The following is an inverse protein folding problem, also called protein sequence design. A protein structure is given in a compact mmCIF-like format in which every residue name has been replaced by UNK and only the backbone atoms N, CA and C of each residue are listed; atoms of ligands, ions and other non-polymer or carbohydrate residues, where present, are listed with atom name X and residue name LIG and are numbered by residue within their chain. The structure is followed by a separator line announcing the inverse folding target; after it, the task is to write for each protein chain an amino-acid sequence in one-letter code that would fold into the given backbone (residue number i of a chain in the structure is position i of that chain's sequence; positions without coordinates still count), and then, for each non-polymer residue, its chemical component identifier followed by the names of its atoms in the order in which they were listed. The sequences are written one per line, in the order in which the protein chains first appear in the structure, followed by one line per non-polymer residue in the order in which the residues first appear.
data_IF_921367308571
#
_entry.id   IF_921367308571
#
_cell.length_a   1.000
_cell.length_b   1.000
_cell.length_c   1.000
_cell.angle_alpha   90.00
_cell.angle_beta   90.00
_cell.angle_gamma   90.00
#
_symmetry.space_group_name_H-M   'P 1'
#
loop_
_entity.id
_entity.type
_entity.pdbx_description
1 polymer ?
#
# COMPACT_ATOMS: atom_id res chain seq x y z
N UNK A 1 5.84 -9.02 -5.14
CA UNK A 1 5.18 -9.09 -4.49
C UNK A 1 3.87 -9.82 -4.54
N UNK A 2 2.73 -8.40 -5.23
CA UNK A 2 1.65 -9.31 -5.77
C UNK A 2 1.18 -10.63 -6.45
N UNK A 3 2.19 -10.16 -7.46
CA UNK A 3 2.35 -11.29 -8.17
C UNK A 3 2.58 -12.66 -8.14
N UNK A 4 3.90 -12.32 -6.97
CA UNK A 4 4.18 -13.80 -6.00
C UNK A 4 3.10 -14.35 -5.20
N UNK A 5 1.77 -13.48 -4.70
CA UNK A 5 1.01 -14.14 -3.85
C UNK A 5 -0.14 -14.48 -4.56
N UNK A 6 -0.10 -14.10 -5.68
CA UNK A 6 -1.49 -14.84 -6.95
C UNK A 6 -0.54 -15.53 -7.11
N UNK A 7 0.33 -16.09 -8.10
CA UNK A 7 1.28 -17.15 -8.24
C UNK A 7 0.88 -18.63 -7.55
N UNK A 8 0.83 -18.05 -6.09
CA UNK A 8 0.69 -19.27 -5.34
C UNK A 8 -0.83 -20.03 -4.84
N UNK A 9 -1.63 -19.05 -5.88
CA UNK A 9 -3.33 -19.70 -5.87
C UNK A 9 -3.64 -20.77 -7.18
N UNK A 10 -4.80 -21.72 -6.72
CA UNK A 10 -5.10 -22.31 -7.61
C UNK A 10 -5.37 -21.19 -9.25
N UNK A 11 -5.09 -21.70 -10.26
CA UNK A 11 -5.61 -20.94 -11.30
C UNK A 11 -6.82 -20.31 -11.58
N UNK A 12 -7.28 -19.53 -12.17
CA UNK A 12 -8.59 -18.79 -12.03
C UNK A 12 -9.19 -18.31 -10.57
N UNK A 13 -8.45 -18.14 -9.43
CA UNK A 13 -8.81 -18.17 -8.15
C UNK A 13 -8.95 -16.24 -8.30
N UNK A 14 -8.05 -15.53 -9.09
CA UNK A 14 -7.70 -13.93 -9.31
C UNK A 14 -8.53 -13.91 -10.32
N UNK A 15 -9.35 -12.64 -10.27
CA UNK A 15 -10.45 -12.36 -11.80
C UNK A 15 -9.93 -11.05 -11.14
N UNK A 16 -9.16 -10.08 -12.43
CA UNK A 16 -8.61 -8.66 -12.67
C UNK A 16 -10.04 -8.10 -13.71
N UNK A 17 -10.33 -6.51 -13.31
CA UNK A 17 -11.27 -5.68 -14.38
C UNK A 17 -12.34 -6.59 -13.91
N UNK A 18 -12.96 -7.04 -12.60
CA UNK A 18 -13.96 -7.32 -12.40
C UNK A 18 -14.61 -6.26 -11.09
N UNK A 19 -15.04 -4.99 -11.32
CA UNK A 19 -15.13 -4.37 -10.21
C UNK A 19 -16.80 -4.83 -9.14
N UNK A 20 -16.29 -5.10 -8.00
CA UNK A 20 -17.88 -5.22 -6.68
C UNK A 20 -18.30 -4.02 -7.03
N UNK A 21 -19.73 -3.59 -6.97
CA UNK A 21 -20.84 -2.96 -6.65
C UNK A 21 -21.26 -3.23 -5.58
N UNK A 22 -21.59 -4.28 -4.97
CA UNK A 22 -22.49 -4.73 -3.90
C UNK A 22 -21.80 -6.09 -3.19
N UNK A 23 -21.89 -5.92 -1.94
CA UNK A 23 -21.38 -7.28 -1.41
C UNK A 23 -22.55 -7.57 0.13
N UNK A 24 -22.75 -8.76 -0.12
CA UNK A 24 -23.52 -10.04 0.80
C UNK A 24 -22.85 -10.74 1.86
N UNK A 25 -23.65 -11.38 2.59
CA UNK A 25 -22.62 -12.56 3.41
C UNK A 25 -22.68 -13.53 2.08
N UNK A 26 -23.87 -13.65 1.46
CA UNK A 26 -23.87 -14.94 0.25
C UNK A 26 -23.51 -14.66 -1.00
N UNK A 27 -23.29 -13.07 -1.71
CA UNK A 27 -22.85 -13.01 -2.88
C UNK A 27 -22.62 -12.09 -3.31
N UNK A 28 -21.50 -11.28 -4.10
CA UNK A 28 -20.74 -10.29 -4.63
C UNK A 28 -21.74 -9.75 -5.93
N UNK A 29 -22.22 -8.57 -6.04
CA UNK A 29 -22.38 -8.04 -7.62
C UNK A 29 -21.73 -7.27 -8.15
N UNK A 30 -21.40 -7.71 -9.25
CA UNK A 30 -20.08 -6.99 -10.01
C UNK A 30 -20.99 -6.20 -11.25
N UNK A 31 -20.27 -4.83 -11.59
CA UNK A 31 -20.89 -4.36 -12.32
C UNK A 31 -21.08 -4.82 -14.12
N UNK A 32 -20.47 -5.35 -14.31
CA UNK A 32 -20.14 -5.87 -15.46
C UNK A 32 -20.36 -7.68 -15.86
N UNK A 33 -20.17 -8.34 -14.71
CA UNK A 33 -19.68 -9.39 -14.81
C UNK A 33 -21.19 -10.43 -13.73
N UNK A 34 -21.94 -9.45 -13.30
CA UNK A 34 -23.29 -10.61 -12.83
C UNK A 34 -23.03 -10.94 -11.30
N UNK A 35 -23.61 -11.49 -11.22
CA UNK A 35 -23.62 -12.04 -9.49
C UNK A 35 -22.61 -12.92 -9.53
N UNK A 36 -21.90 -13.70 -7.78
CA UNK A 36 -20.90 -14.64 -7.72
C UNK A 36 -21.15 -14.77 -6.26
N UNK A 37 -21.86 -15.91 -6.27
CA UNK A 37 -22.23 -16.59 -4.84
C UNK A 37 -20.80 -17.29 -4.31
N UNK A 38 -21.19 -17.57 -2.87
CA UNK A 38 -20.20 -17.61 -2.12
C UNK A 38 -21.00 -17.94 -0.58
N UNK A 39 -19.78 -18.27 0.55
CA UNK A 39 -20.43 -18.80 1.61
C UNK A 39 -20.04 -17.43 2.58
N UNK A 40 -19.25 -16.77 2.24
CA UNK A 40 -18.55 -15.80 2.61
C UNK A 40 -18.04 -14.73 1.98
N UNK A 41 -17.91 -13.80 2.41
CA UNK A 41 -17.12 -12.16 1.99
C UNK A 41 -16.17 -11.64 2.88
N UNK A 42 -14.84 -11.31 2.63
CA UNK A 42 -14.26 -10.59 3.08
C UNK A 42 -13.79 -9.36 1.85
N UNK A 43 -14.00 -8.07 2.84
CA UNK A 43 -13.71 -6.87 1.50
C UNK A 43 -12.45 -6.40 2.14
N UNK A 44 -11.59 -6.69 1.31
CA UNK A 44 -9.59 -6.06 1.36
C UNK A 44 -9.96 -4.36 0.37
N UNK A 45 -10.60 -3.85 0.43
CA UNK A 45 -10.90 -2.75 -0.16
C UNK A 45 -9.84 -1.46 0.51
N UNK A 46 -9.86 -0.14 0.20
CA UNK A 46 -9.79 0.94 0.57
C UNK A 46 -10.70 1.44 1.40
N UNK A 47 -10.57 2.12 2.74
CA UNK A 47 -11.54 2.29 3.72
C UNK A 47 -12.69 2.79 3.47
N UNK A 48 -12.48 3.89 2.29
CA UNK A 48 -13.80 4.51 1.31
C UNK A 48 -14.29 3.57 0.49
N UNK A 49 -13.45 2.95 -0.35
CA UNK A 49 -14.71 1.82 -1.63
C UNK A 49 -14.89 0.84 -0.64
N UNK A 50 -14.48 0.28 0.85
CA UNK A 50 -15.21 -0.44 1.40
C UNK A 50 -16.61 -0.02 2.06
N UNK A 51 -16.46 1.30 2.64
CA UNK A 51 -17.60 2.22 2.63
C UNK A 51 -18.64 2.23 1.72
N UNK A 52 -19.04 1.89 0.72
CA UNK A 52 -19.63 1.89 -0.68
C UNK A 52 -19.95 0.29 -0.57
N UNK A 53 -19.32 -0.61 -0.42
CA UNK A 53 -19.82 -1.98 -0.64
C UNK A 53 -20.88 -2.45 0.82
N UNK A 54 -20.22 -1.67 1.94
CA UNK A 54 -20.80 -1.68 3.59
C UNK A 54 -21.40 -0.68 4.31
N UNK A 55 -22.40 0.39 3.96
CA UNK A 55 -22.80 0.93 4.04
C UNK A 55 -22.94 0.90 6.07
N UNK A 56 -22.64 1.69 6.41
CA UNK A 56 -22.28 1.55 8.00
C UNK A 56 -20.85 1.76 8.26
N UNK A 57 -19.80 1.56 7.48
CA UNK A 57 -18.50 1.53 7.79
C UNK A 57 -17.77 2.42 8.39
N UNK A 58 -17.58 2.57 9.52
CA UNK A 58 -16.60 3.98 9.63
C UNK A 58 -15.22 4.26 8.68
N UNK A 59 -15.59 5.15 7.84
CA UNK A 59 -14.90 5.77 7.61
C UNK A 59 -13.74 6.87 8.57
N UNK A 60 -12.69 6.93 8.31
CA UNK A 60 -11.69 8.16 9.04
C UNK A 60 -11.11 8.64 7.96
N UNK A 61 -10.79 9.91 8.29
CA UNK A 61 -9.99 10.64 7.48
C UNK A 61 -9.10 10.53 7.27
N UNK A 62 -8.26 10.77 6.22
CA UNK A 62 -7.33 10.38 5.28
C UNK A 62 -6.36 11.54 5.09
N UNK A 63 -4.71 10.81 5.27
CA UNK A 63 -3.82 12.26 4.47
C UNK A 63 -3.30 12.05 3.16
N UNK A 64 -3.55 12.65 2.04
CA UNK A 64 -3.33 12.54 0.78
C UNK A 64 -1.89 12.49 0.64
N UNK A 65 -1.30 11.77 -0.64
CA UNK A 65 -0.01 11.38 -0.74
C UNK A 65 0.19 11.94 -2.35
N UNK A 66 1.02 12.44 -2.84
CA UNK A 66 1.71 12.49 -4.31
C UNK A 66 2.72 12.50 -4.59
N UNK A 67 2.81 10.77 -5.68
CA UNK A 67 4.50 10.77 -5.37
C UNK A 67 4.70 10.96 -6.72
N UNK A 68 6.01 11.56 -6.82
CA UNK A 68 6.43 12.35 -8.60
C UNK A 68 7.85 11.75 -8.69
N UNK A 69 7.65 11.12 -9.89
CA UNK A 69 8.76 10.68 -10.47
C UNK A 69 9.68 11.12 -11.43
N UNK A 70 10.75 12.01 -11.72
CA UNK A 70 11.57 12.38 -12.54
C UNK A 70 12.92 11.74 -13.03
N UNK A 71 13.10 11.95 -14.64
CA UNK A 71 14.10 11.40 -15.05
C UNK A 71 15.33 12.27 -15.42
N UNK A 72 16.78 12.07 -15.15
CA UNK A 72 17.36 13.14 -15.46
C UNK A 72 18.92 12.37 -16.08
N UNK A 73 19.94 13.47 -16.39
CA UNK A 73 21.07 12.43 -17.32
C UNK A 73 22.05 11.94 -16.43
N UNK A 74 22.21 12.22 -15.23
CA UNK A 74 22.77 11.76 -14.27
C UNK A 74 22.12 11.65 -13.18
N UNK A 75 22.46 10.84 -12.49
CA UNK A 75 21.81 10.55 -10.92
C UNK A 75 22.50 11.51 -9.60
N UNK A 76 21.71 12.41 -8.83
CA UNK A 76 22.21 13.29 -8.33
C UNK A 76 22.67 12.91 -7.20
N UNK A 77 22.34 11.78 -6.46
CA UNK A 77 23.28 11.16 -5.50
C UNK A 77 23.10 9.55 -5.83
N UNK A 78 24.45 8.93 -5.73
CA UNK A 78 24.40 7.20 -6.21
C UNK A 78 24.69 6.60 -4.90
N UNK A 79 24.20 6.99 -4.00
CA UNK A 79 24.36 6.00 -2.83
C UNK A 79 22.57 5.57 -2.92
N UNK A 80 22.25 4.15 -2.67
CA UNK A 80 20.61 3.89 -2.88
C UNK A 80 20.08 4.19 -1.54
N UNK A 81 20.04 5.90 -1.31
CA UNK A 81 19.41 6.24 0.34
C UNK A 81 18.59 7.26 0.36
N UNK A 82 17.86 6.51 1.48
CA UNK A 82 16.21 7.37 1.22
C UNK A 82 16.60 8.75 2.05
N UNK A 83 16.37 10.00 1.11
CA UNK A 83 16.68 11.41 1.84
C UNK A 83 15.12 12.13 2.63
N UNK A 84 15.09 12.03 4.04
CA UNK A 84 14.08 13.46 4.76
C UNK A 84 14.42 14.16 3.70
N UNK A 85 13.66 15.22 3.30
CA UNK A 85 13.73 16.38 3.12
C UNK A 85 13.15 17.16 4.32
N UNK A 86 13.84 17.20 5.56
CA UNK A 86 13.61 17.83 6.74
C UNK A 86 14.11 19.47 6.50
N UNK A 87 13.61 20.33 7.12
CA UNK A 87 13.33 21.60 7.28
C UNK A 87 12.41 22.77 6.87
N UNK A 88 11.31 22.17 5.92
CA UNK A 88 9.44 22.58 5.97
C UNK A 88 10.10 24.11 4.67
N UNK A 89 11.78 24.13 3.76
CA UNK A 89 11.48 25.05 2.76
C UNK A 89 10.64 23.98 1.76
N UNK A 90 9.81 23.30 1.77
CA UNK A 90 9.57 22.99 0.30
C UNK A 90 7.54 21.75 0.28
N UNK A 91 7.63 21.27 -0.43
CA UNK A 91 6.15 19.95 -0.26
C UNK A 91 7.21 18.60 -0.33
N UNK A 92 8.44 18.23 -0.64
CA UNK A 92 8.90 16.84 -0.44
C UNK A 92 8.89 16.67 1.09
N UNK A 93 8.82 15.42 1.74
CA UNK A 93 8.65 14.71 2.77
C UNK A 93 9.66 13.76 2.95
N UNK A 94 9.96 13.22 1.50
CA UNK A 94 11.51 12.35 1.76
C UNK A 94 11.34 11.90 -0.06
N UNK A 95 12.87 12.04 -0.57
CA UNK A 95 13.39 11.57 -2.04
C UNK A 95 13.84 10.22 -2.01
N UNK A 96 14.32 9.81 -3.10
CA UNK A 96 15.46 8.79 -3.02
C UNK A 96 15.64 8.70 -4.76
N UNK A 97 16.75 8.42 -4.95
CA UNK A 97 17.39 7.62 -6.68
C UNK A 97 16.98 6.32 -6.67
N UNK A 98 15.51 6.06 -7.16
CA UNK A 98 15.03 4.56 -7.25
C UNK A 98 15.73 3.70 -7.93
N UNK A 99 16.28 4.12 -8.54
CA UNK A 99 17.40 3.77 -9.91
C UNK A 99 18.55 3.03 -9.30
N UNK A 100 19.07 3.68 -8.49
CA UNK A 100 20.45 3.11 -7.67
C UNK A 100 19.84 1.79 -6.51
N UNK A 101 18.63 2.25 -5.91
CA UNK A 101 18.14 1.16 -5.31
C UNK A 101 17.83 -0.27 -5.92
N UNK A 102 17.11 0.17 -7.13
CA UNK A 102 16.34 -1.26 -8.29
C UNK A 102 17.14 -0.30 -9.63
N UNK A 103 17.81 -0.97 -10.29
CA UNK A 103 18.38 -0.48 -11.53
C UNK A 103 17.10 -1.29 -12.58
N UNK A 104 16.47 -2.00 -12.49
CA UNK A 104 15.37 -2.67 -13.13
C UNK A 104 14.23 -1.78 -13.33
N UNK A 105 14.01 -0.56 -12.35
CA UNK A 105 12.47 0.35 -12.39
C UNK A 105 12.95 1.04 -13.72
N UNK A 106 14.49 1.39 -14.26
CA UNK A 106 14.42 2.12 -15.12
C UNK A 106 15.13 1.89 -16.76
N UNK A 107 15.14 2.28 -17.55
CA UNK A 107 15.85 2.18 -18.87
C UNK A 107 17.41 2.19 -18.52
N UNK A 108 18.20 0.90 -19.07
CA UNK A 108 19.64 1.50 -18.76
C UNK A 108 20.38 2.56 -19.45
N UNK A 109 20.94 3.33 -18.76
CA UNK A 109 21.47 4.72 -18.81
C UNK A 109 20.60 5.72 -18.43
N UNK A 110 18.97 5.55 -17.52
CA UNK A 110 18.48 6.65 -17.07
C UNK A 110 18.58 6.20 -16.00
N UNK A 111 17.83 7.54 -15.34
CA UNK A 111 17.58 7.57 -13.79
C UNK A 111 16.48 7.61 -13.25
N UNK A 112 15.91 7.17 -12.47
CA UNK A 112 14.76 7.79 -11.52
C UNK A 112 14.67 7.81 -10.31
N UNK A 113 14.50 9.14 -9.92
CA UNK A 113 14.15 9.34 -9.06
C UNK A 113 12.91 9.83 -8.98
N UNK A 114 12.17 9.26 -7.02
CA UNK A 114 11.15 9.18 -6.77
C UNK A 114 10.92 10.31 -5.84
N UNK A 115 9.67 10.98 -5.57
CA UNK A 115 9.86 12.13 -4.37
C UNK A 115 8.36 12.21 -3.82
N UNK A 116 8.49 12.12 -2.75
CA UNK A 116 6.89 12.11 -1.93
C UNK A 116 5.91 13.24 -1.44
N UNK A 117 5.26 14.00 -1.92
CA UNK A 117 4.75 15.03 -1.09
C UNK A 117 3.18 14.25 -0.38
N UNK A 118 3.30 14.99 0.97
CA UNK A 118 2.42 14.77 2.05
C UNK A 118 1.21 15.76 2.54
N UNK A 119 0.24 15.51 2.63
CA UNK A 119 -0.63 16.11 3.21
C UNK A 119 -1.10 17.59 2.67
N UNK A 120 -1.41 18.96 2.64
CA UNK A 120 -1.98 19.64 2.01
C UNK A 120 -1.69 20.27 0.98
N UNK A 121 -0.09 20.16 0.63
CA UNK A 121 0.57 20.21 -0.57
C UNK A 121 0.99 19.39 -1.42
N UNK A 122 -0.07 17.93 -1.65
CA UNK A 122 0.03 16.84 -2.39
C UNK A 122 -1.29 17.21 -3.09
N UNK A 123 -2.26 17.95 -2.51
CA UNK A 123 -3.05 18.42 -3.66
C UNK A 123 -3.26 19.63 -4.07
N UNK A 124 -1.72 20.01 -4.52
CA UNK A 124 -1.43 21.57 -5.74
C UNK A 124 -1.46 20.76 -7.05
N UNK A 125 -1.73 21.46 -7.66
CA UNK A 125 -2.18 21.24 -9.52
C UNK A 125 -0.95 20.50 -9.82
N UNK A 126 -0.73 19.86 -10.55
CA UNK A 126 0.59 18.60 -10.71
C UNK A 126 1.81 19.60 -11.38
N UNK A 127 1.47 21.04 -12.36
CA UNK A 127 2.66 21.65 -12.74
C UNK A 127 3.03 22.65 -11.64
N UNK A 128 2.41 22.87 -11.03
CA UNK A 128 2.91 23.87 -9.52
C UNK A 128 3.48 23.28 -8.27
N UNK A 129 2.91 22.00 -8.39
CA UNK A 129 3.36 21.45 -7.32
C UNK A 129 5.17 20.50 -7.95
N UNK A 130 4.63 20.35 -9.40
CA UNK A 130 6.14 20.14 -9.75
C UNK A 130 7.50 21.00 -9.60
N UNK A 131 7.20 22.38 -9.63
CA UNK A 131 8.03 23.51 -10.28
C UNK A 131 8.53 23.49 -8.50
N UNK A 132 8.08 23.74 -7.50
CA UNK A 132 7.97 23.45 -6.13
C UNK A 132 9.11 22.21 -5.67
N UNK A 133 8.43 21.10 -6.26
CA UNK A 133 9.37 19.81 -6.06
C UNK A 133 10.68 19.91 -6.15
N UNK A 134 11.01 20.18 -7.58
CA UNK A 134 12.23 20.55 -8.42
C UNK A 134 12.58 21.94 -7.55
N UNK A 135 12.73 22.50 -7.17
CA UNK A 135 13.19 23.39 -6.55
C UNK A 135 13.37 23.29 -5.23
N UNK A 136 13.04 22.46 -4.09
CA UNK A 136 13.67 22.08 -3.21
C UNK A 136 14.55 21.02 -3.88
N UNK A 137 14.10 19.97 -4.27
CA UNK A 137 15.54 18.97 -4.70
C UNK A 137 16.77 19.59 -5.08
N UNK A 138 16.73 20.52 -5.73
CA UNK A 138 17.62 21.13 -6.03
C UNK A 138 18.66 21.27 -5.36
N UNK A 139 18.09 22.19 -3.68
CA UNK A 139 18.95 22.81 -2.13
C UNK A 139 18.49 20.92 -1.88
N UNK A 140 18.26 20.12 -1.82
CA UNK A 140 18.41 19.08 -1.16
C UNK A 140 19.48 18.31 -1.89
N UNK A 141 20.06 17.83 -3.06
CA UNK A 141 20.94 17.14 -3.90
C UNK A 141 22.10 18.09 -3.84
N UNK A 142 21.87 19.50 -3.78
CA UNK A 142 22.84 19.96 -3.98
C UNK A 142 23.36 19.92 -5.32
N UNK A 143 22.59 20.21 -6.32
CA UNK A 143 22.52 20.41 -8.03
C UNK A 143 21.24 20.47 -8.39
N UNK A 144 21.48 21.32 -10.10
CA UNK A 144 20.88 21.69 -10.76
C UNK A 144 19.82 20.95 -11.21
N UNK A 145 18.10 20.81 -11.05
CA UNK A 145 17.04 20.33 -11.45
C UNK A 145 16.69 20.84 -13.01
N UNK A 146 17.71 21.68 -13.50
CA UNK A 146 17.15 22.07 -14.85
C UNK A 146 16.57 21.30 -15.88
N UNK A 147 17.87 20.19 -16.13
CA UNK A 147 17.65 19.10 -16.82
C UNK A 147 16.85 17.78 -16.49
N UNK A 148 16.02 18.34 -15.40
CA UNK A 148 15.07 17.13 -14.66
C UNK A 148 13.61 17.46 -15.73
N UNK A 149 13.51 16.06 -16.26
CA UNK A 149 11.79 15.77 -17.21
C UNK A 149 11.25 15.13 -15.68
N UNK A 150 9.59 15.58 -16.02
CA UNK A 150 8.82 14.90 -14.88
C UNK A 150 7.97 14.06 -16.29
N UNK A 151 8.53 12.36 -15.43
CA UNK A 151 7.62 11.05 -16.08
C UNK A 151 6.37 11.08 -15.60
N UNK A 152 6.25 11.30 -14.20
CA UNK A 152 4.72 10.38 -13.89
C UNK A 152 4.56 11.12 -12.19
N UNK A 153 2.92 11.78 -11.93
CA UNK A 153 2.06 12.38 -10.69
C UNK A 153 1.49 11.16 -11.04
N UNK A 154 1.12 10.41 -9.23
CA UNK A 154 0.59 9.90 -8.77
C UNK A 154 0.04 10.57 -7.23
N UNK A 155 -1.28 10.96 -7.79
CA UNK A 155 -2.05 11.54 -6.88
C UNK A 155 -3.02 10.16 -6.09
N UNK A 156 -3.27 10.30 -4.71
CA UNK A 156 -4.03 9.53 -4.03
C UNK A 156 -4.78 10.21 -3.14
N UNK A 157 -5.99 10.77 -2.79
CA UNK A 157 -6.53 11.74 -1.67
C UNK A 157 -6.95 10.92 -0.59
N UNK A 158 -6.84 9.32 -0.89
CA UNK A 158 -7.06 8.21 0.56
C UNK A 158 -5.81 7.37 0.88
N UNK A 159 -4.50 8.02 0.22
CA UNK A 159 -3.63 7.07 0.49
C UNK A 159 -3.38 6.51 1.90
N UNK A 160 -3.69 7.35 3.22
CA UNK A 160 -3.22 6.96 4.01
C UNK A 160 -4.36 7.23 5.37
N UNK A 161 -4.83 6.35 6.09
CA UNK A 161 -6.23 6.83 6.96
C UNK A 161 -5.21 7.07 8.05
N UNK A 162 -6.26 8.27 8.82
CA UNK A 162 -6.01 8.70 9.79
C UNK A 162 -6.10 7.98 10.87
N UNK A 163 -5.40 8.46 12.65
CA UNK A 163 -5.39 7.54 12.85
C UNK A 163 -5.01 8.33 14.53
N UNK A 164 -6.09 9.44 14.79
CA UNK A 164 -6.09 10.34 15.60
C UNK A 164 -6.00 9.21 17.11
N UNK A 165 -5.84 9.97 18.30
CA UNK A 165 -5.88 9.48 19.41
C UNK A 165 -7.24 9.70 19.86
N UNK A 166 -8.06 9.04 20.52
CA UNK A 166 -7.39 7.53 20.76
C UNK A 166 -8.08 6.60 19.78
N UNK A 167 -6.52 6.14 19.14
CA UNK A 167 -6.76 4.62 17.80
C UNK A 167 -7.00 3.47 18.50
N UNK A 168 -7.70 2.64 17.88
CA UNK A 168 -7.95 1.25 18.44
C UNK A 168 -7.40 0.46 17.30
N UNK A 169 -6.08 0.00 17.60
CA UNK A 169 -5.00 -0.82 16.66
C UNK A 169 -5.35 -2.22 16.13
N UNK A 170 -6.33 -2.30 16.67
CA UNK A 170 -7.19 -3.94 16.83
C UNK A 170 -8.65 -4.02 16.64
N UNK A 171 -8.86 -2.80 15.16
CA UNK A 171 -10.43 -3.43 15.20
C UNK A 171 -10.90 -4.31 14.51
N UNK A 172 -12.45 -4.98 15.11
CA UNK A 172 -13.26 -6.51 14.63
C UNK A 172 -12.99 -6.36 13.16
N UNK A 173 -13.17 -7.51 12.91
CA UNK A 173 -12.88 -7.74 11.37
C UNK A 173 -13.49 -8.71 10.78
N UNK A 174 -14.69 -9.40 11.55
CA UNK A 174 -16.30 -9.79 11.78
C UNK A 174 -17.13 -8.58 11.86
N UNK A 175 -17.67 -8.96 10.62
CA UNK A 175 -19.09 -7.83 11.03
C UNK A 175 -20.22 -8.23 11.34
N UNK A 176 -20.42 -9.28 10.39
CA UNK A 176 -21.33 -10.74 10.88
C UNK A 176 -20.56 -12.07 10.68
N UNK A 177 -21.25 -12.91 10.78
CA UNK A 177 -20.80 -14.29 10.43
C UNK A 177 -21.30 -14.35 9.03
N UNK A 178 -20.30 -14.28 8.14
CA UNK A 178 -20.17 -14.59 6.74
C UNK A 178 -19.93 -13.23 5.67
N UNK A 179 -19.60 -11.90 6.88
CA UNK A 179 -19.14 -10.60 6.01
C UNK A 179 -17.73 -9.91 7.12
N UNK A 180 -17.12 -10.09 6.32
CA UNK A 180 -15.78 -9.77 6.98
C UNK A 180 -15.03 -7.85 5.91
N UNK A 181 -14.33 -7.96 7.24
CA UNK A 181 -13.48 -6.35 6.22
C UNK A 181 -12.18 -6.50 6.79
N UNK A 182 -11.20 -6.34 6.09
CA UNK A 182 -9.70 -6.17 6.49
C UNK A 182 -8.68 -4.83 5.59
N UNK A 183 -8.05 -4.49 6.06
CA UNK A 183 -7.26 -3.22 5.39
C UNK A 183 -6.56 -2.59 6.46
N UNK A 184 -5.88 -1.72 6.03
CA UNK A 184 -4.64 -0.82 6.80
C UNK A 184 -5.67 -0.27 8.05
N UNK A 185 -7.00 0.42 7.91
CA UNK A 185 -7.93 1.16 8.63
C UNK A 185 -8.28 0.27 9.27
N UNK A 186 -8.64 -1.43 9.28
CA UNK A 186 -8.54 -1.89 10.93
C UNK A 186 -7.65 -2.49 11.77
N UNK A 187 -6.39 -1.51 11.35
CA UNK A 187 -5.27 -2.01 12.47
C UNK A 187 -4.58 -0.96 12.11
N UNK A 188 -2.73 -0.57 11.88
CA UNK A 188 -1.80 0.23 11.59
C UNK A 188 -2.42 0.54 10.08
N UNK A 189 -2.01 2.31 9.73
CA UNK A 189 -1.94 2.47 8.69
C UNK A 189 -0.69 1.99 7.58
N UNK A 190 -0.89 0.76 7.49
CA UNK A 190 0.42 0.06 7.15
C UNK A 190 0.71 -1.05 6.48
N UNK A 191 1.39 -1.58 5.59
CA UNK A 191 1.40 -2.36 4.83
C UNK A 191 1.44 -3.73 5.58
N UNK A 192 2.21 -3.63 7.16
CA UNK A 192 1.93 -4.88 7.77
C UNK A 192 0.50 -5.22 8.52
N UNK A 193 0.30 -3.90 8.78
CA UNK A 193 -1.28 -3.55 9.41
C UNK A 193 -2.72 -4.38 8.29
N UNK A 194 -2.52 -3.85 7.09
CA UNK A 194 -3.45 -4.62 6.10
C UNK A 194 -3.20 -6.09 5.89
N UNK A 195 -1.90 -6.01 6.13
CA UNK A 195 -1.53 -7.89 6.04
C UNK A 195 -2.07 -8.53 7.42
N UNK A 196 -1.61 -8.08 8.88
CA UNK A 196 -2.32 -8.65 10.12
C UNK A 196 -3.53 -8.47 10.02
N UNK A 197 -4.66 -7.69 9.50
CA UNK A 197 -6.12 -7.57 9.46
C UNK A 197 -6.22 -8.59 8.31
N UNK A 198 -5.87 -8.92 7.40
CA UNK A 198 -6.13 -9.38 6.56
C UNK A 198 -5.80 -11.53 6.99
N UNK A 199 -5.00 -11.69 7.77
CA UNK A 199 -4.23 -12.87 8.31
C UNK A 199 -5.75 -13.01 9.82
N UNK A 200 -6.03 -11.96 10.32
CA UNK A 200 -6.62 -11.97 11.00
C UNK A 200 -8.54 -12.49 10.41
N UNK A 201 -8.56 -11.67 9.49
CA UNK A 201 -9.80 -11.90 9.06
C UNK A 201 -10.24 -13.61 8.23
N UNK A 202 -9.34 -13.79 7.43
CA UNK A 202 -9.17 -15.39 7.10
C UNK A 202 -9.02 -15.94 8.25
N UNK A 203 -8.72 -16.18 9.00
CA UNK A 203 -8.95 -16.96 10.63
C UNK A 203 -10.10 -16.56 10.93
N UNK A 204 -10.97 -15.59 10.96
CA UNK A 204 -11.87 -15.71 11.87
C UNK A 204 -13.29 -16.17 10.74
N UNK A 205 -12.89 -15.93 9.29
CA UNK A 205 -13.80 -16.92 7.97
C UNK A 205 -13.53 -18.17 8.49
N UNK A 206 -11.93 -18.74 8.38
CA UNK A 206 -11.98 -20.31 8.78
C UNK A 206 -12.75 -20.77 10.17
N UNK A 207 -12.56 -19.90 11.00
CA UNK A 207 -13.13 -20.62 12.43
C UNK A 207 -14.56 -20.68 12.44
N UNK A 208 -15.21 -19.89 11.37
CA UNK A 208 -16.74 -19.69 11.42
C UNK A 208 -17.41 -20.39 10.47
N UNK A 209 -16.01 -21.54 9.78
CA UNK A 209 -16.56 -22.38 8.48
C UNK A 209 -16.40 -23.72 9.28
N UNK A 210 -15.83 -23.84 10.57
CA UNK A 210 -15.34 -24.79 10.87
C UNK A 210 -13.90 -25.35 10.51
N UNK A 211 -13.41 -24.34 9.44
CA UNK A 211 -12.34 -25.37 8.26
C UNK A 211 -10.65 -25.25 9.21
N UNK A 212 -9.84 -25.71 9.36
CA UNK A 212 -8.76 -25.54 10.07
C UNK A 212 -7.89 -24.60 9.15
N UNK A 213 -6.96 -23.82 9.43
CA UNK A 213 -6.08 -23.03 9.29
C UNK A 213 -4.69 -24.04 8.51
N UNK A 214 -4.54 -23.36 7.38
CA UNK A 214 -3.56 -24.10 6.45
C UNK A 214 -2.41 -24.42 7.65
N UNK A 215 -1.56 -25.45 7.98
CA UNK A 215 -0.84 -25.59 8.39
C UNK A 215 0.81 -24.82 7.94
N UNK A 216 0.67 -23.40 8.54
CA UNK A 216 2.01 -22.75 8.13
C UNK A 216 1.93 -21.97 8.23
N UNK A 217 2.81 -21.24 8.68
CA UNK A 217 3.70 -19.68 9.56
C UNK A 217 3.20 -19.13 10.70
N UNK A 218 3.16 -19.55 11.23
CA UNK A 218 3.79 -19.34 13.11
C UNK A 218 5.06 -19.50 13.28
N UNK A 219 5.94 -19.01 13.04
CA UNK A 219 7.47 -19.36 13.13
C UNK A 219 7.83 -18.06 14.07
N UNK A 220 7.72 -18.27 15.42
CA UNK A 220 7.95 -17.42 16.47
C UNK A 220 8.04 -15.79 16.20
N UNK A 221 7.11 -15.20 17.59
CA UNK A 221 7.67 -14.38 18.48
C UNK A 221 8.43 -15.25 19.67
N UNK A 222 9.39 -15.29 19.81
CA UNK A 222 10.21 -15.46 21.27
C UNK A 222 11.32 -16.37 21.11
N UNK A 223 12.61 -16.20 21.23
CA UNK A 223 13.22 -16.12 21.71
C UNK A 223 14.81 -15.26 21.33
N UNK A 224 15.52 -15.00 22.44
CA UNK A 224 17.14 -14.68 22.76
C UNK A 224 17.81 -16.03 22.91
N UNK A 225 18.76 -16.15 22.07
CA UNK A 225 20.29 -16.97 22.36
C UNK A 225 20.86 -17.30 20.73
N UNK A 226 22.03 -16.79 20.53
CA UNK A 226 23.01 -17.80 20.02
C UNK A 226 22.32 -18.72 19.12
N UNK A 227 22.97 -19.00 18.15
CA UNK A 227 23.97 -20.20 17.74
C UNK A 227 22.87 -20.94 16.44
N UNK A 228 24.32 -21.33 15.44
CA UNK A 228 24.14 -22.06 14.57
C UNK A 228 22.97 -22.34 13.55
N UNK A 229 23.63 -22.02 12.18
CA UNK A 229 22.97 -22.44 10.68
C UNK A 229 22.86 -24.39 10.91
N UNK A 230 22.12 -24.86 10.25
CA UNK A 230 22.47 -25.55 9.76
C UNK A 230 20.66 -25.47 8.26
N UNK A 231 21.15 -26.26 6.91
CA UNK A 231 20.87 -26.27 5.70
C UNK A 231 20.05 -27.55 5.13
N UNK A 232 18.99 -28.01 5.18
CA UNK A 232 18.39 -28.77 4.15
C UNK A 232 16.76 -28.35 3.76
N UNK A 233 16.42 -28.27 2.33
CA UNK A 233 16.59 -29.50 1.43
C UNK A 233 15.64 -30.37 1.75
N UNK A 234 14.42 -30.64 1.33
CA UNK A 234 13.02 -31.24 0.66
C UNK A 234 11.97 -30.40 0.23
#
# INVERSE_FOLDING_TARGET
VPELLAAALPPGTVRTGVRAVSASTTAVATAEHGEIGCRAVLVATGAHDAAELLPGLRVPAFHPVTVMHHTADRPPLREPALILAAGGRGPVAHTMVASEVDPSRTPPGRVLITSTVLGASAALPAAELDRAVRAQLAAVYGTSTAGWELLATHHDPYAVPAMPAPHDPRRPVRLLSGLYVCGDHRDSSTVQGALASGRRAARAVLSDFGAPPAAGSDTNAGNAGTGSVPVAAA
#
